data_IF_663708481751
#
_entry.id   IF_663708481751
#
_cell.length_a   1.000
_cell.length_b   1.000
_cell.length_c   1.000
_cell.angle_alpha   90.00
_cell.angle_beta   90.00
_cell.angle_gamma   90.00
#
_symmetry.space_group_name_H-M   'P 1'
#
loop_
_entity.id
_entity.type
_entity.pdbx_description
1 polymer ?
#
# COMPACT_ATOMS: atom_id res chain seq x y z
N UNK A 1 -24.30 60.93 35.51
CA UNK A 1 -23.03 60.58 35.77
C UNK A 1 -22.34 59.54 35.00
N UNK A 2 -21.09 59.73 34.58
CA UNK A 2 -20.44 58.73 33.65
C UNK A 2 -19.85 58.35 34.66
N UNK A 3 -20.03 56.65 34.32
CA UNK A 3 -18.74 55.66 34.83
C UNK A 3 -19.43 54.38 34.02
N UNK A 4 -18.44 54.31 32.87
CA UNK A 4 -17.29 53.38 32.39
C UNK A 4 -17.73 52.08 32.54
N UNK A 5 -17.80 51.58 31.01
CA UNK A 5 -17.62 50.13 30.78
C UNK A 5 -15.68 49.64 31.15
N UNK A 6 -16.09 48.15 31.68
CA UNK A 6 -14.58 47.73 31.59
C UNK A 6 -14.73 46.32 31.66
N UNK A 7 -14.33 45.59 31.10
CA UNK A 7 -14.33 43.84 31.45
C UNK A 7 -15.46 43.07 31.06
N UNK A 8 -16.22 42.73 30.34
CA UNK A 8 -16.47 41.87 30.16
C UNK A 8 -15.59 41.20 28.31
N UNK A 9 -14.55 40.57 28.49
CA UNK A 9 -13.75 40.48 27.80
C UNK A 9 -12.74 39.11 28.76
N UNK A 10 -12.79 38.35 29.00
CA UNK A 10 -11.92 37.42 29.75
C UNK A 10 -12.42 35.83 29.96
N UNK A 11 -13.36 35.12 29.51
CA UNK A 11 -13.36 33.37 29.43
C UNK A 11 -14.07 33.00 28.70
N UNK A 12 -13.54 33.47 27.19
CA UNK A 12 -13.73 32.61 26.43
C UNK A 12 -12.47 32.35 25.08
N UNK A 13 -11.71 32.07 26.36
CA UNK A 13 -9.94 31.25 25.27
C UNK A 13 -10.73 29.71 26.47
N UNK A 14 -11.67 29.22 26.05
CA UNK A 14 -12.27 27.61 26.28
C UNK A 14 -11.25 27.07 25.05
N UNK A 15 -10.28 26.07 25.71
CA UNK A 15 -9.21 25.02 24.75
C UNK A 15 -9.75 24.92 23.50
N UNK A 16 -9.03 25.42 22.86
CA UNK A 16 -8.88 24.33 21.85
C UNK A 16 -7.91 23.51 22.05
N UNK A 17 -8.28 22.52 21.72
CA UNK A 17 -7.46 21.19 21.69
C UNK A 17 -6.16 21.06 21.34
N UNK A 18 -4.93 21.37 22.26
CA UNK A 18 -3.89 21.18 21.26
C UNK A 18 -3.83 20.10 20.07
N UNK A 19 -4.45 19.89 18.81
CA UNK A 19 -3.88 19.08 17.80
C UNK A 19 -2.58 19.54 17.83
N UNK A 20 -1.33 18.48 17.68
CA UNK A 20 -0.32 18.41 17.15
C UNK A 20 -0.48 18.09 15.51
N UNK A 21 0.03 19.02 14.88
CA UNK A 21 -0.45 19.12 13.68
C UNK A 21 0.17 17.96 12.59
N UNK A 22 -0.49 16.74 12.52
CA UNK A 22 0.38 15.68 12.29
C UNK A 22 -1.27 14.53 12.04
N UNK A 23 -2.32 14.91 12.16
CA UNK A 23 -3.30 13.55 12.13
C UNK A 23 -3.79 13.55 10.44
N UNK A 24 -3.74 14.17 9.87
CA UNK A 24 -3.87 14.30 8.10
C UNK A 24 -2.56 14.11 7.54
N UNK A 25 -1.25 13.77 8.71
CA UNK A 25 0.21 13.61 7.77
C UNK A 25 -0.66 12.03 6.50
N UNK A 26 -0.97 11.34 7.27
CA UNK A 26 -2.02 9.98 6.67
C UNK A 26 -2.70 9.84 5.96
N UNK A 27 -3.28 11.08 5.43
CA UNK A 27 -4.72 10.42 4.77
C UNK A 27 -5.33 9.67 4.31
N UNK A 28 -4.85 9.19 3.15
CA UNK A 28 -5.02 7.62 2.59
C UNK A 28 -5.89 6.95 3.65
N UNK A 29 -5.13 6.86 4.86
CA UNK A 29 -5.50 5.45 5.77
C UNK A 29 -6.24 5.89 6.41
N UNK A 30 -6.75 7.28 6.76
CA UNK A 30 -7.65 7.77 7.50
C UNK A 30 -8.75 7.57 6.30
N UNK A 31 -9.11 7.92 5.46
CA UNK A 31 -10.40 7.66 4.13
C UNK A 31 -10.39 6.16 4.58
N UNK A 32 -9.65 5.71 4.40
CA UNK A 32 -10.00 3.67 4.33
C UNK A 32 -10.30 3.50 5.33
N UNK A 33 -9.82 3.89 6.45
CA UNK A 33 -10.92 3.07 7.96
C UNK A 33 -12.08 3.70 7.94
N UNK A 34 -12.08 5.46 7.36
CA UNK A 34 -13.66 5.76 7.54
C UNK A 34 -14.70 5.02 6.42
N UNK A 35 -14.49 4.29 5.67
CA UNK A 35 -14.88 3.61 4.81
C UNK A 35 -15.25 2.46 5.52
N UNK A 36 -14.33 1.45 6.18
CA UNK A 36 -14.00 0.43 7.18
C UNK A 36 -15.35 0.70 8.10
N UNK A 37 -15.25 1.64 8.88
CA UNK A 37 -16.10 2.04 9.77
C UNK A 37 -17.72 1.86 9.52
N UNK A 38 -17.96 1.87 8.05
CA UNK A 38 -19.17 2.38 7.65
C UNK A 38 -19.88 0.36 7.65
N UNK A 39 -18.73 -0.59 7.39
CA UNK A 39 -19.03 -2.08 7.19
C UNK A 39 -19.00 -2.19 9.08
N UNK A 40 -18.47 -1.62 9.78
CA UNK A 40 -17.68 -2.15 11.28
C UNK A 40 -17.69 -1.08 12.20
N UNK A 41 -18.55 -0.83 13.03
CA UNK A 41 -18.33 0.54 13.93
C UNK A 41 -19.23 0.28 15.30
N UNK A 42 -19.11 -1.09 15.86
CA UNK A 42 -20.12 -0.96 16.93
C UNK A 42 -19.80 0.15 18.54
N UNK A 43 -18.77 1.10 18.28
CA UNK A 43 -18.54 1.63 18.96
C UNK A 43 -19.10 3.23 18.78
N UNK A 44 -20.01 3.37 17.62
CA UNK A 44 -20.27 4.69 17.20
C UNK A 44 -19.21 5.65 17.13
N UNK A 45 -17.72 5.27 16.90
CA UNK A 45 -16.69 6.01 16.40
C UNK A 45 -16.93 7.32 15.34
N UNK A 46 -16.71 8.83 15.78
CA UNK A 46 -17.33 9.49 14.74
C UNK A 46 -16.59 9.73 13.79
N UNK A 47 -15.08 9.56 13.73
CA UNK A 47 -14.03 9.41 12.30
C UNK A 47 -12.56 9.24 12.77
N UNK A 48 -12.07 8.41 12.04
CA UNK A 48 -10.46 7.60 12.37
C UNK A 48 -9.67 8.31 12.76
N UNK A 49 -9.67 9.98 12.44
CA UNK A 49 -8.76 10.80 13.20
C UNK A 49 -8.68 11.15 13.97
N UNK A 50 -9.71 10.84 14.64
CA UNK A 50 -9.88 10.93 16.44
C UNK A 50 -8.62 10.25 17.20
N UNK A 51 -8.40 8.79 16.58
CA UNK A 51 -7.53 7.94 17.16
C UNK A 51 -5.78 8.34 17.45
N UNK A 52 -5.90 9.72 16.70
CA UNK A 52 -4.50 10.10 16.54
C UNK A 52 -4.30 11.29 17.69
N UNK A 53 -5.55 11.75 18.11
CA UNK A 53 -5.50 12.79 18.68
C UNK A 53 -5.01 12.60 20.42
N UNK A 54 -4.64 14.03 21.34
CA UNK A 54 -4.47 13.37 22.66
C UNK A 54 -5.85 13.09 23.50
N UNK A 55 -5.55 12.24 24.30
CA UNK A 55 -6.81 11.60 25.28
C UNK A 55 -8.10 12.62 25.42
N UNK A 56 -7.98 13.90 26.06
CA UNK A 56 -8.76 14.85 25.83
C UNK A 56 -9.37 15.54 24.43
N UNK A 57 -8.56 15.44 23.30
CA UNK A 57 -9.55 15.93 22.36
C UNK A 57 -10.03 14.62 21.82
N UNK A 58 -9.37 13.28 21.51
CA UNK A 58 -9.94 12.30 21.05
C UNK A 58 -11.78 11.65 21.62
N UNK A 59 -11.92 12.16 23.26
CA UNK A 59 -13.37 12.03 24.04
C UNK A 59 -14.27 12.50 22.77
N UNK A 60 -13.75 13.65 22.07
CA UNK A 60 -14.89 14.85 21.50
C UNK A 60 -15.47 13.31 20.21
N UNK A 61 -14.39 12.65 19.90
CA UNK A 61 -15.24 11.51 18.27
C UNK A 61 -14.71 9.84 19.12
N UNK A 62 -14.72 9.73 20.20
CA UNK A 62 -14.55 8.31 20.73
C UNK A 62 -15.75 7.54 20.76
N UNK A 63 -16.81 8.12 20.51
CA UNK A 63 -18.38 7.45 20.79
C UNK A 63 -18.41 6.65 21.81
N UNK A 64 -18.80 5.35 22.19
CA UNK A 64 -18.76 4.81 23.44
C UNK A 64 -17.63 3.63 23.72
N UNK A 65 -16.52 4.24 22.97
CA UNK A 65 -15.16 4.21 23.70
C UNK A 65 -14.67 5.01 24.80
N UNK A 66 -14.28 4.22 26.38
CA UNK A 66 -14.31 4.68 27.73
C UNK A 66 -13.21 5.16 27.69
N UNK A 67 -11.70 4.34 27.10
CA UNK A 67 -10.37 4.46 27.24
C UNK A 67 -9.84 4.75 25.77
N UNK A 68 -9.70 6.09 25.95
CA UNK A 68 -9.50 7.32 24.65
C UNK A 68 -7.60 7.01 24.23
N UNK A 69 -7.38 6.03 25.53
CA UNK A 69 -5.83 5.80 24.81
C UNK A 69 -5.92 4.33 24.34
N UNK A 70 -7.22 3.75 24.05
CA UNK A 70 -7.22 2.58 23.56
C UNK A 70 -7.97 3.26 21.98
N UNK A 71 -8.50 4.32 21.70
CA UNK A 71 -9.35 4.41 20.54
C UNK A 71 -8.41 4.32 19.33
N UNK A 72 -7.61 4.37 19.32
CA UNK A 72 -6.48 3.90 17.83
C UNK A 72 -6.96 2.58 17.72
N UNK A 73 -6.55 1.52 18.48
CA UNK A 73 -6.41 -0.10 18.64
C UNK A 73 -7.97 -0.22 18.16
N UNK A 74 -8.90 0.34 18.89
CA UNK A 74 -10.24 0.17 18.54
C UNK A 74 -11.08 0.51 17.64
N UNK A 75 -10.55 1.55 16.89
CA UNK A 75 -10.95 2.06 15.92
C UNK A 75 -10.32 0.62 14.15
N UNK A 76 -8.82 0.24 14.46
CA UNK A 76 -8.66 -0.12 13.81
C UNK A 76 -8.98 -1.70 13.76
N UNK A 77 -9.13 -1.93 14.98
CA UNK A 77 -10.14 -3.57 14.94
C UNK A 77 -11.68 -3.33 14.85
N UNK A 78 -11.89 -2.75 14.89
CA UNK A 78 -13.34 -1.92 14.55
C UNK A 78 -13.12 -2.56 12.86
N UNK A 79 -12.42 -1.66 12.39
CA UNK A 79 -12.00 -1.51 10.88
C UNK A 79 -11.85 -2.92 10.25
N UNK A 80 -10.64 -3.46 10.53
CA UNK A 80 -9.92 -5.07 10.47
C UNK A 80 -11.27 -6.00 10.43
N UNK A 81 -12.20 -5.94 11.40
CA UNK A 81 -12.76 -7.03 11.44
C UNK A 81 -14.28 -6.97 10.31
N UNK A 82 -14.35 -5.52 10.21
CA UNK A 82 -15.16 -5.41 9.11
C UNK A 82 -14.47 -5.56 7.48
N UNK A 83 -13.84 -5.45 7.39
CA UNK A 83 -12.60 -5.82 6.44
C UNK A 83 -12.56 -7.30 5.88
N UNK A 84 -12.36 -7.81 7.27
CA UNK A 84 -11.92 -9.45 7.17
C UNK A 84 -13.24 -10.17 6.97
N UNK A 85 -14.62 -9.71 7.74
CA UNK A 85 -15.80 -9.91 7.40
C UNK A 85 -16.46 -10.21 5.97
N UNK A 86 -15.80 -9.26 5.30
CA UNK A 86 -16.17 -8.73 3.58
C UNK A 86 -14.92 -9.26 2.17
N UNK A 87 -14.07 -9.75 3.51
CA UNK A 87 -12.46 -10.37 2.91
C UNK A 87 -12.02 -9.89 1.62
N UNK A 88 -12.48 -8.29 2.44
CA UNK A 88 -11.11 -7.48 1.86
C UNK A 88 -9.88 -7.42 2.06
N UNK A 89 -8.62 -7.92 1.41
CA UNK A 89 -7.84 -8.58 1.90
C UNK A 89 -6.73 -6.45 1.73
N UNK A 90 -6.86 -5.72 1.31
CA UNK A 90 -7.19 -4.35 1.16
C UNK A 90 -7.11 -3.53 2.18
N UNK A 91 -8.65 -3.74 2.78
CA UNK A 91 -9.03 -3.52 3.92
C UNK A 91 -8.23 -3.46 5.06
N UNK A 92 -8.45 -4.93 5.48
CA UNK A 92 -7.36 -5.55 6.32
C UNK A 92 -5.86 -4.81 6.57
N UNK A 93 -5.21 -5.10 5.06
CA UNK A 93 -3.98 -3.62 4.99
C UNK A 93 -3.85 -2.44 6.06
N UNK A 94 -5.10 -1.96 5.16
CA UNK A 94 -5.41 -0.94 5.66
C UNK A 94 -5.29 -0.52 7.10
N UNK A 95 -6.08 -1.15 8.00
CA UNK A 95 -6.01 -1.43 9.47
C UNK A 95 -4.99 -1.43 9.82
N UNK A 96 -4.41 -2.39 9.86
CA UNK A 96 -2.84 -3.01 10.38
C UNK A 96 -1.98 -1.77 10.23
N UNK A 97 -1.90 -0.97 9.10
CA UNK A 97 -1.21 0.34 8.77
C UNK A 97 -1.86 1.27 9.83
N UNK A 98 -3.15 1.61 9.95
CA UNK A 98 -3.42 2.49 10.75
C UNK A 98 -2.77 2.10 12.12
N UNK A 99 -3.24 0.90 12.98
CA UNK A 99 -2.66 0.51 13.78
C UNK A 99 -1.45 1.14 14.68
N UNK A 100 -0.47 1.10 13.22
CA UNK A 100 1.12 1.23 13.58
C UNK A 100 1.56 2.51 13.10
N UNK A 101 0.67 3.58 12.90
CA UNK A 101 0.58 4.94 12.73
C UNK A 101 1.21 5.45 14.28
N UNK A 102 1.53 6.44 14.15
CA UNK A 102 2.20 7.16 15.56
C UNK A 102 1.10 7.95 15.63
N UNK A 103 0.15 8.05 17.33
CA UNK A 103 -0.27 9.01 17.66
C UNK A 103 0.58 10.59 18.35
N UNK A 104 -0.31 11.62 18.13
CA UNK A 104 0.21 12.57 18.42
C UNK A 104 0.26 13.07 19.92
N UNK A 105 1.27 12.90 20.17
CA UNK A 105 1.74 13.84 21.78
C UNK A 105 1.62 15.12 22.06
N UNK A 106 1.74 15.53 23.44
CA UNK A 106 1.81 17.51 23.42
C UNK A 106 3.12 17.98 23.15
N UNK A 107 4.29 17.23 23.12
CA UNK A 107 5.44 18.13 22.52
C UNK A 107 6.76 16.58 22.52
N UNK A 108 7.68 17.51 21.52
CA UNK A 108 8.14 16.70 20.68
C UNK A 108 9.45 15.86 21.51
N UNK A 109 9.49 14.15 21.47
CA UNK A 109 10.26 13.29 22.41
C UNK A 109 9.07 12.50 23.28
N UNK A 110 7.43 13.38 23.81
CA UNK A 110 7.04 12.83 24.14
C UNK A 110 6.20 11.54 24.09
N UNK A 111 6.42 10.54 24.48
CA UNK A 111 5.92 9.20 24.33
C UNK A 111 4.41 9.31 24.38
N UNK A 112 3.81 8.92 23.35
CA UNK A 112 2.74 8.35 23.39
C UNK A 112 1.97 7.17 24.42
N UNK A 113 1.13 7.39 24.88
CA UNK A 113 0.39 6.10 26.12
C UNK A 113 -0.04 4.99 25.10
N UNK A 114 0.50 3.89 25.71
CA UNK A 114 0.04 2.55 25.05
C UNK A 114 -1.68 1.85 25.52
N UNK A 115 -1.76 1.80 24.61
CA UNK A 115 -3.69 0.90 24.99
C UNK A 115 -3.07 -0.31 25.79
N UNK A 116 -3.73 -0.60 26.51
CA UNK A 116 -3.40 -1.68 27.50
C UNK A 116 -5.07 -2.68 27.59
N UNK A 117 -5.65 -2.40 26.60
CA UNK A 117 -7.02 -3.40 26.41
C UNK A 117 -6.15 -4.23 25.42
N UNK A 118 -7.01 -5.84 25.35
CA UNK A 118 -6.31 -6.64 24.47
C UNK A 118 -7.47 -6.13 22.95
N UNK A 119 -6.67 -6.52 22.18
CA UNK A 119 -7.73 -6.49 20.31
C UNK A 119 -8.61 -7.47 20.31
N UNK A 120 -9.81 -7.35 20.10
CA UNK A 120 -10.22 -8.79 19.38
C UNK A 120 -9.82 -9.48 18.30
N UNK A 121 -9.44 -8.72 17.38
CA UNK A 121 -8.07 -9.61 16.71
C UNK A 121 -7.03 -9.78 16.77
N UNK A 122 -6.37 -10.98 16.72
CA UNK A 122 -4.84 -11.04 16.82
C UNK A 122 -3.92 -10.34 16.44
N UNK A 123 -4.18 -9.76 15.18
CA UNK A 123 -3.33 -9.80 14.19
C UNK A 123 -3.27 -7.92 14.26
N UNK A 124 -4.18 -7.24 14.53
CA UNK A 124 -4.29 -6.18 15.85
C UNK A 124 -3.76 -6.21 16.84
N UNK A 125 -3.76 -7.14 17.73
CA UNK A 125 -3.14 -7.38 18.90
C UNK A 125 -1.52 -6.94 18.68
N UNK A 126 -0.99 -7.74 17.61
CA UNK A 126 0.09 -8.08 17.37
C UNK A 126 0.98 -6.76 17.39
N UNK A 127 0.38 -5.48 17.02
CA UNK A 127 0.65 -4.66 16.56
C UNK A 127 0.85 -3.69 17.46
N UNK A 128 1.82 -2.52 18.19
CA UNK A 128 1.53 -1.35 18.84
C UNK A 128 1.76 -0.41 17.98
N UNK A 129 1.68 1.10 17.92
CA UNK A 129 1.83 2.55 17.40
C UNK A 129 3.44 2.49 17.64
N UNK A 130 3.75 3.25 16.34
CA UNK A 130 5.34 3.90 16.56
C UNK A 130 4.74 4.79 18.10
N UNK A 131 5.91 5.24 18.17
CA UNK A 131 6.34 6.06 18.89
C UNK A 131 7.19 7.95 18.69
N UNK A 132 6.89 8.84 19.29
CA UNK A 132 7.72 10.14 18.86
C UNK A 132 9.18 10.00 18.30
N UNK A 133 9.75 10.13 17.17
CA UNK A 133 10.78 9.72 16.90
C UNK A 133 11.93 10.58 17.58
N UNK A 134 11.69 11.37 17.93
CA UNK A 134 12.83 11.90 19.06
C UNK A 134 12.91 11.42 20.46
N UNK A 135 11.91 10.65 20.64
CA UNK A 135 11.86 10.11 22.19
C UNK A 135 13.04 8.83 22.21
N UNK A 136 13.41 8.75 23.54
CA UNK A 136 14.48 7.88 23.48
C UNK A 136 14.11 6.34 23.08
N UNK A 137 14.80 6.02 22.54
CA UNK A 137 14.56 4.31 22.05
C UNK A 137 13.31 4.41 20.80
N UNK A 138 13.18 5.15 20.59
CA UNK A 138 11.53 5.10 19.27
C UNK A 138 12.15 4.80 18.24
N UNK A 139 13.58 4.95 17.81
CA UNK A 139 14.33 4.17 16.89
C UNK A 139 13.91 2.51 16.18
N UNK A 140 14.67 1.74 17.12
CA UNK A 140 14.48 0.80 17.57
C UNK A 140 13.12 -0.06 17.99
N UNK A 141 12.33 0.66 18.68
CA UNK A 141 10.93 0.00 18.73
C UNK A 141 9.80 0.16 17.34
N UNK A 142 10.28 1.30 16.79
CA UNK A 142 9.60 1.82 15.67
C UNK A 142 9.62 0.71 14.30
N UNK A 143 11.13 0.64 14.28
CA UNK A 143 11.42 -0.64 13.55
C UNK A 143 10.39 -2.06 13.92
N UNK A 144 10.88 -2.16 15.35
CA UNK A 144 10.33 -3.31 15.58
C UNK A 144 8.67 -3.81 15.35
N UNK A 145 7.83 -1.92 15.28
CA UNK A 145 6.40 -2.50 15.03
C UNK A 145 6.25 -2.25 13.47
N UNK A 146 6.99 -1.79 12.42
CA UNK A 146 7.28 -1.85 11.26
C UNK A 146 7.52 -3.23 10.88
N UNK A 147 8.34 -3.78 11.28
CA UNK A 147 8.64 -5.65 11.43
C UNK A 147 7.53 -6.56 11.31
N UNK A 148 7.00 -6.08 12.92
CA UNK A 148 5.55 -7.18 13.09
C UNK A 148 4.68 -6.57 12.18
N UNK A 149 4.03 -5.20 11.90
CA UNK A 149 3.22 -5.02 10.76
C UNK A 149 3.60 -5.47 9.68
N UNK A 150 4.72 -5.69 9.06
CA UNK A 150 5.18 -6.52 7.90
C UNK A 150 5.00 -8.10 7.96
N UNK A 151 5.47 -8.45 9.38
CA UNK A 151 4.43 -10.26 9.76
C UNK A 151 3.06 -10.10 9.24
N UNK A 152 1.98 -9.34 10.17
CA UNK A 152 1.09 -9.66 9.75
C UNK A 152 0.30 -9.52 8.29
N UNK A 153 0.84 -8.09 7.58
CA UNK A 153 0.35 -8.01 6.57
C UNK A 153 0.84 -9.30 5.10
N UNK A 154 2.05 -9.88 5.43
CA UNK A 154 2.78 -11.25 4.86
C UNK A 154 1.31 -12.46 5.50
N UNK A 155 1.40 -12.36 6.48
CA UNK A 155 -0.18 -13.70 7.01
C UNK A 155 -1.35 -13.81 6.42
N UNK A 156 -1.55 -12.63 6.41
CA UNK A 156 -3.46 -12.40 5.85
C UNK A 156 -3.13 -12.33 4.47
N UNK A 157 -1.82 -12.44 3.51
CA UNK A 157 -1.60 -12.14 1.94
C UNK A 157 -1.88 -10.60 1.34
N UNK A 158 -1.18 -9.83 2.67
CA UNK A 158 -1.17 -8.52 1.92
C UNK A 158 0.55 -8.23 1.29
N UNK A 159 1.05 -7.22 0.79
CA UNK A 159 2.38 -7.25 0.45
C UNK A 159 2.94 -6.40 1.72
N UNK A 160 3.77 -6.87 2.31
CA UNK A 160 4.64 -6.60 3.12
C UNK A 160 5.05 -5.39 3.18
N UNK A 161 5.77 -4.88 2.12
CA UNK A 161 6.43 -3.77 1.81
C UNK A 161 5.65 -2.34 2.11
N UNK A 162 3.63 -2.52 2.13
CA UNK A 162 3.53 -1.46 2.66
C UNK A 162 3.55 -0.80 4.11
N UNK A 163 4.33 -2.01 4.85
CA UNK A 163 4.62 -1.41 6.51
C UNK A 163 5.71 -0.76 5.95
N UNK A 164 6.68 -0.19 4.91
CA UNK A 164 6.82 1.25 5.04
C UNK A 164 6.38 2.38 5.18
N UNK A 165 5.20 2.46 4.38
CA UNK A 165 4.32 3.42 4.88
C UNK A 165 3.63 3.79 5.87
N UNK A 166 3.96 2.97 7.16
CA UNK A 166 3.57 3.60 8.75
C UNK A 166 4.69 4.51 9.27
N UNK A 167 5.63 4.80 8.34
CA UNK A 167 6.88 5.20 8.74
C UNK A 167 6.71 6.86 9.33
N UNK A 168 7.46 7.49 10.19
CA UNK A 168 7.69 8.60 10.97
C UNK A 168 8.27 9.42 10.03
N UNK A 169 8.36 10.79 11.01
CA UNK A 169 8.78 12.00 10.32
C UNK A 169 10.32 12.05 10.87
N UNK A 170 11.15 12.92 10.75
CA UNK A 170 12.16 13.17 10.81
C UNK A 170 12.43 13.37 12.35
N UNK A 171 12.68 13.01 13.46
CA UNK A 171 13.10 13.38 14.64
C UNK A 171 12.85 15.29 14.46
N UNK A 172 11.80 15.47 15.60
CA UNK A 172 12.12 16.78 15.72
C UNK A 172 13.17 17.26 17.00
N UNK A 173 13.16 18.61 17.25
CA UNK A 173 13.94 19.09 18.49
C UNK A 173 13.11 19.23 19.33
N UNK A 174 13.34 18.64 21.02
CA UNK A 174 12.90 18.58 22.04
C UNK A 174 13.05 20.19 22.52
N UNK A 175 11.85 20.31 22.67
CA UNK A 175 11.46 21.68 23.77
C UNK A 175 11.33 22.64 22.22
N UNK A 176 11.06 22.42 21.20
CA UNK A 176 10.55 22.87 20.76
C UNK A 176 9.34 23.90 21.23
N UNK A 177 8.75 24.79 20.97
CA UNK A 177 7.73 25.43 21.22
C UNK A 177 6.61 25.29 20.65
N UNK A 178 6.51 24.94 19.50
CA UNK A 178 5.09 24.81 18.24
C UNK A 178 5.07 23.46 18.55
N UNK A 179 5.53 22.38 18.83
CA UNK A 179 5.42 21.15 19.30
C UNK A 179 5.53 19.71 17.89
N UNK A 180 5.53 21.27 16.66
CA UNK A 180 5.45 20.38 15.13
C UNK A 180 6.67 19.72 14.98
N UNK A 181 7.48 19.95 14.96
CA UNK A 181 8.84 18.86 14.30
C UNK A 181 8.99 19.41 13.04
N UNK A 182 9.37 18.82 12.42
CA UNK A 182 9.32 18.51 10.47
C UNK A 182 8.08 17.74 10.13
N UNK A 183 7.12 17.99 10.68
CA UNK A 183 5.83 17.54 10.53
C UNK A 183 4.67 18.36 9.79
N UNK A 184 3.70 17.75 8.91
CA UNK A 184 2.30 17.99 8.07
C UNK A 184 1.48 17.82 8.36
N UNK A 185 0.38 18.75 8.26
CA UNK A 185 -1.62 18.09 8.30
C UNK A 185 -1.60 18.91 7.09
N UNK A 186 -2.71 17.92 6.61
CA UNK A 186 -3.28 18.68 5.26
C UNK A 186 -4.31 17.72 4.83
N UNK A 187 -5.39 18.44 5.76
CA UNK A 187 -6.55 17.35 5.27
C UNK A 187 -7.24 17.84 3.79
N UNK A 188 -6.68 17.97 3.10
CA UNK A 188 -7.26 18.45 1.66
C UNK A 188 -6.34 17.86 0.64
N UNK A 189 -4.83 16.89 1.02
CA UNK A 189 -4.11 16.26 0.29
C UNK A 189 -5.24 15.08 0.87
N UNK A 190 -5.58 13.76 0.09
CA UNK A 190 -6.33 12.65 0.37
C UNK A 190 -5.42 11.68 0.07
N UNK A 191 -4.20 12.07 -0.33
CA UNK A 191 -3.18 11.11 0.09
C UNK A 191 -1.98 11.02 1.50
N UNK A 192 -2.19 11.94 1.88
CA UNK A 192 -1.40 12.53 3.02
C UNK A 192 0.03 13.07 2.82
N UNK A 193 0.14 14.81 3.25
CA UNK A 193 0.87 15.78 3.05
C UNK A 193 2.51 14.34 3.07
N UNK A 194 2.88 13.47 4.12
CA UNK A 194 3.61 13.10 4.52
C UNK A 194 4.49 12.19 3.37
N UNK A 195 3.55 11.70 2.49
CA UNK A 195 3.91 11.15 0.89
C UNK A 195 3.95 12.07 -0.38
N UNK A 196 3.06 12.99 0.19
CA UNK A 196 3.83 14.25 -1.23
C UNK A 196 4.52 15.32 -1.00
N UNK A 197 4.51 15.38 0.21
CA UNK A 197 5.78 15.92 0.39
C UNK A 197 7.51 15.43 0.35
N UNK A 198 7.16 14.30 0.47
CA UNK A 198 8.24 13.43 0.90
C UNK A 198 9.06 13.52 1.53
N UNK A 199 8.47 13.44 2.95
CA UNK A 199 8.91 13.44 4.45
C UNK A 199 8.70 12.49 4.97
N UNK A 200 8.82 11.19 4.97
CA UNK A 200 8.75 9.84 5.60
C UNK A 200 9.80 9.16 5.55
N UNK A 201 10.11 8.43 6.94
CA UNK A 201 11.21 8.41 7.02
C UNK A 201 10.73 6.56 7.22
N UNK A 202 11.08 5.77 6.47
CA UNK A 202 11.31 4.70 6.48
C UNK A 202 11.73 3.78 8.22
N UNK A 203 11.10 3.25 8.96
CA UNK A 203 11.52 2.44 10.37
C UNK A 203 12.62 1.54 10.21
N UNK A 204 12.48 0.98 8.88
CA UNK A 204 12.91 -0.42 8.28
C UNK A 204 13.30 -0.55 6.71
N UNK A 205 14.37 -1.40 6.46
CA UNK A 205 14.72 -1.15 5.00
C UNK A 205 13.86 -2.22 3.93
N UNK A 206 13.19 -2.33 2.92
CA UNK A 206 13.31 -3.64 2.50
C UNK A 206 13.52 -4.63 2.79
N UNK A 207 15.01 -4.91 3.04
CA UNK A 207 15.51 -6.11 3.10
C UNK A 207 15.38 -6.53 4.70
N UNK A 208 15.13 -5.79 5.66
CA UNK A 208 15.29 -5.80 7.26
C UNK A 208 13.37 -6.68 7.07
N UNK A 209 12.71 -6.00 6.07
CA UNK A 209 11.05 -6.51 6.28
C UNK A 209 11.09 -7.86 5.49
N UNK A 210 11.84 -8.20 4.13
CA UNK A 210 11.67 -9.71 3.80
C UNK A 210 12.23 -10.52 4.34
N UNK A 211 13.69 -10.46 5.17
CA UNK A 211 13.96 -11.19 6.17
C UNK A 211 12.80 -11.73 7.62
N UNK A 212 12.52 -10.83 7.92
CA UNK A 212 11.43 -10.58 9.50
C UNK A 212 10.14 -11.75 8.78
N UNK A 213 9.55 -11.40 7.47
CA UNK A 213 8.54 -12.32 6.82
C UNK A 213 9.25 -13.36 6.43
N UNK A 214 10.43 -13.46 5.82
CA UNK A 214 10.91 -15.05 5.85
C UNK A 214 10.93 -15.89 7.16
N UNK A 215 11.90 -14.66 8.41
CA UNK A 215 11.16 -15.81 9.94
C UNK A 215 9.71 -16.28 10.10
N UNK A 216 8.73 -15.84 10.01
CA UNK A 216 7.60 -16.22 10.04
C UNK A 216 6.65 -17.13 9.44
N UNK A 217 7.31 -17.42 7.88
CA UNK A 217 7.03 -17.92 7.19
C UNK A 217 7.33 -19.71 7.24
N UNK A 218 8.67 -19.51 7.49
CA UNK A 218 9.40 -20.52 7.72
C UNK A 218 9.21 -21.34 8.93
N UNK A 219 8.79 -20.69 10.01
CA UNK A 219 7.85 -21.43 11.01
C UNK A 219 6.91 -22.00 10.82
N UNK A 220 5.96 -21.65 9.62
CA UNK A 220 4.51 -22.00 9.40
C UNK A 220 4.90 -23.68 8.79
N UNK A 221 5.15 -24.52 9.21
CA UNK A 221 4.87 -25.93 8.88
C UNK A 221 3.56 -25.77 8.14
N UNK A 222 3.71 -26.50 6.82
CA UNK A 222 2.81 -26.94 5.52
C UNK A 222 1.42 -27.46 6.06
N UNK A 223 0.82 -27.61 7.26
CA UNK A 223 0.32 -28.59 7.56
C UNK A 223 -1.37 -27.96 8.15
N UNK A 224 -1.07 -26.55 8.55
CA UNK A 224 -2.20 -26.31 9.48
C UNK A 224 -3.46 -25.10 8.51
N UNK A 225 -3.53 -25.03 7.42
CA UNK A 225 -4.08 -23.78 6.84
C UNK A 225 -5.55 -24.39 6.62
N UNK A 226 -6.32 -24.80 7.99
CA UNK A 226 -7.78 -25.46 7.40
C UNK A 226 -8.53 -24.70 8.71
N UNK A 227 -8.27 -24.16 9.86
CA UNK A 227 -9.14 -23.49 10.15
C UNK A 227 -8.84 -22.18 11.43
N UNK A 228 -9.37 -21.05 11.46
CA UNK A 228 -9.05 -19.77 11.92
C UNK A 228 -8.69 -19.96 13.06
N UNK A 229 -7.83 -20.73 13.80
CA UNK A 229 -6.78 -20.52 15.09
C UNK A 229 -5.40 -20.36 15.05
N UNK A 230 -4.71 -19.54 14.79
CA UNK A 230 -3.49 -19.20 14.65
C UNK A 230 -3.08 -18.34 16.39
N UNK A 231 -3.83 -18.98 17.82
CA UNK A 231 -4.27 -18.26 18.43
C UNK A 231 -3.21 -17.66 19.54
N UNK A 232 -2.41 -19.12 19.51
CA UNK A 232 -1.34 -19.26 21.08
C UNK A 232 0.10 -19.27 20.60
N UNK A 233 0.66 -18.75 19.30
CA UNK A 233 2.69 -18.91 18.94
C UNK A 233 3.04 -17.27 19.10
N UNK A 234 2.33 -16.19 18.59
CA UNK A 234 2.55 -15.00 18.60
C UNK A 234 1.94 -14.10 19.84
N UNK A 235 2.38 -13.85 20.65
CA UNK A 235 2.74 -12.86 21.57
C UNK A 235 3.08 -12.61 22.53
N UNK A 236 4.22 -11.68 23.01
CA UNK A 236 4.89 -10.55 21.85
C UNK A 236 6.43 -10.18 22.27
N UNK A 237 6.53 -9.86 20.78
CA UNK A 237 8.05 -9.02 20.43
C UNK A 237 8.01 -7.52 21.01
N UNK A 238 6.96 -7.29 21.44
CA UNK A 238 6.54 -5.83 22.72
C UNK A 238 7.02 -6.09 23.52
N UNK A 239 7.08 -6.90 24.58
CA UNK A 239 7.51 -7.34 26.14
C UNK A 239 9.32 -7.14 26.27
N UNK A 240 9.32 -7.39 25.52
CA UNK A 240 11.29 -7.73 25.75
C UNK A 240 11.87 -6.46 25.64
N UNK A 241 10.93 -5.21 25.23
CA UNK A 241 12.06 -3.66 25.34
C UNK A 241 11.18 -2.98 26.47
N UNK A 242 10.40 -3.55 27.42
CA UNK A 242 10.14 -2.72 28.81
C UNK A 242 10.12 -3.30 29.94
N UNK A 243 11.65 -3.99 30.18
CA UNK A 243 12.31 -4.01 31.80
C UNK A 243 14.10 -3.91 31.34
N UNK A 244 14.94 -3.04 31.94
CA UNK A 244 15.80 -3.55 32.63
C UNK A 244 17.06 -2.59 32.22
N UNK A 245 17.23 -1.14 32.77
CA UNK A 245 18.90 -0.07 33.09
C UNK A 245 19.13 -1.69 34.02
N UNK A 246 20.43 -1.71 33.55
CA UNK A 246 21.52 -2.52 34.99
C UNK A 246 22.13 -3.35 33.78
N UNK A 247 23.46 -2.44 33.57
CA UNK A 247 24.76 -2.94 34.27
C UNK A 247 25.46 -3.92 33.66
N UNK A 248 26.47 -3.78 32.85
CA UNK A 248 28.10 -4.47 33.04
C UNK A 248 28.14 -5.38 31.97
N UNK A 249 29.53 -5.18 30.94
CA UNK A 249 30.49 -5.62 30.14
C UNK A 249 30.13 -6.66 28.97
N UNK A 250 30.75 -6.51 27.86
CA UNK A 250 31.88 -7.81 27.82
C UNK A 250 31.47 -8.21 26.10
N UNK A 251 31.29 -7.29 25.28
CA UNK A 251 31.47 -7.57 23.81
C UNK A 251 32.84 -7.34 23.66
N UNK A 252 33.75 -8.63 22.64
CA UNK A 252 34.91 -8.39 21.95
C UNK A 252 34.77 -8.08 20.66
N UNK A 253 35.33 -7.30 20.35
CA UNK A 253 35.99 -6.92 18.30
C UNK A 253 36.70 -7.87 18.43
N UNK A 254 36.35 -7.86 16.60
CA UNK A 254 37.50 -8.24 16.19
C UNK A 254 37.60 -7.22 15.18
N UNK A 255 38.77 -7.20 13.72
CA UNK A 255 38.90 -5.63 13.73
C UNK A 255 38.70 -5.32 12.12
N UNK A 256 39.07 -4.27 12.13
CA UNK A 256 38.71 -3.57 10.40
C UNK A 256 40.02 -3.72 10.29
N UNK A 257 40.28 -3.70 8.82
CA UNK A 257 41.58 -3.41 7.50
C UNK A 257 40.60 -3.50 6.17
N UNK A 258 40.52 -2.25 5.47
CA UNK A 258 41.84 -1.72 4.85
C UNK A 258 41.12 -1.93 3.22
N UNK A 259 40.87 -1.24 2.34
CA UNK A 259 41.46 -0.02 1.96
C UNK A 259 40.97 0.90 0.26
N UNK A 260 40.60 1.84 0.90
CA UNK A 260 39.97 2.61 -0.42
C UNK A 260 40.85 2.83 -1.53
N UNK A 261 40.01 3.19 -2.71
CA UNK A 261 41.03 3.18 -4.16
C UNK A 261 39.28 3.42 -4.65
N UNK A 262 39.67 4.96 -5.55
CA UNK A 262 39.03 6.08 -6.45
C UNK A 262 39.39 5.43 -8.15
N UNK A 263 38.45 5.69 -8.77
CA UNK A 263 38.33 5.49 -10.11
C UNK A 263 38.48 7.14 -10.69
N UNK A 264 39.37 7.19 -11.92
CA UNK A 264 39.45 8.44 -12.04
C UNK A 264 38.17 8.53 -13.66
N UNK A 265 37.92 9.69 -13.83
CA UNK A 265 36.97 9.80 -14.50
C UNK A 265 37.64 10.28 -16.24
N UNK A 266 36.37 10.62 -17.17
CA UNK A 266 36.24 10.76 -17.94
C UNK A 266 37.10 10.93 -19.25
N UNK A 267 36.13 11.13 -20.44
CA UNK A 267 36.28 11.87 -22.31
C UNK A 267 35.36 11.44 -22.71
N UNK A 268 35.10 11.98 -24.00
CA UNK A 268 33.75 12.88 -24.53
C UNK A 268 33.64 12.03 -25.68
N UNK A 269 31.83 12.17 -26.52
CA UNK A 269 31.77 12.56 -27.79
C UNK A 269 32.08 12.52 -28.94
N UNK A 270 31.40 11.34 -30.09
CA UNK A 270 31.35 12.60 -31.35
C UNK A 270 30.15 11.82 -31.81
N UNK A 271 29.57 12.89 -32.40
CA UNK A 271 28.22 12.87 -33.15
C UNK A 271 28.67 13.06 -34.86
N UNK A 272 27.79 12.32 -35.39
CA UNK A 272 27.62 12.48 -36.68
C UNK A 272 26.18 12.22 -37.28
N UNK A 273 25.35 12.75 -38.60
CA UNK A 273 23.84 12.62 -38.19
C UNK A 273 23.62 11.49 -39.73
N UNK A 274 22.26 12.00 -39.88
CA UNK A 274 21.80 12.15 -41.53
C UNK A 274 20.51 11.27 -41.47
N UNK A 275 19.37 12.38 -41.84
CA UNK A 275 17.90 12.00 -42.50
C UNK A 275 17.03 11.19 -42.44
N UNK A 276 15.68 11.25 -42.32
CA UNK A 276 14.41 11.39 -42.87
C UNK A 276 13.82 10.26 -43.67
N UNK A 277 12.96 8.99 -43.59
CA UNK A 277 12.20 8.86 -44.51
C UNK A 277 10.64 9.04 -43.90
N UNK A 278 9.84 10.08 -44.88
CA UNK A 278 8.27 9.85 -43.83
C UNK A 278 7.22 8.92 -44.87
N UNK A 279 6.53 9.41 -44.04
CA UNK A 279 4.86 8.86 -44.92
C UNK A 279 4.20 7.43 -44.17
N UNK A 280 3.41 6.98 -43.44
CA UNK A 280 2.13 7.29 -44.31
C UNK A 280 0.97 7.24 -42.93
N UNK A 281 0.00 7.69 -42.93
CA UNK A 281 -0.96 7.99 -42.38
C UNK A 281 -2.41 6.81 -42.85
N UNK A 282 -3.39 6.32 -41.90
CA UNK A 282 -4.64 5.71 -42.26
C UNK A 282 -4.37 4.35 -41.63
N UNK A 283 -5.67 4.07 -40.89
CA UNK A 283 -6.90 4.40 -41.16
C UNK A 283 -7.81 4.88 -39.80
N UNK A 284 -8.33 5.85 -39.46
CA UNK A 284 -8.97 5.61 -38.18
C UNK A 284 -10.57 5.29 -38.71
N UNK A 285 -11.68 4.92 -37.98
CA UNK A 285 -12.83 4.62 -38.12
C UNK A 285 -13.13 3.29 -38.32
N UNK A 286 -13.82 2.36 -37.05
CA UNK A 286 -15.42 2.59 -36.80
C UNK A 286 -15.75 1.72 -35.56
N UNK A 287 -16.56 2.72 -34.41
CA UNK A 287 -17.45 2.23 -33.71
C UNK A 287 -17.81 0.99 -32.85
N UNK A 288 -17.79 1.35 -31.57
CA UNK A 288 -18.76 0.61 -31.10
C UNK A 288 -18.33 0.81 -29.69
N UNK A 289 -18.67 1.74 -29.30
CA UNK A 289 -18.86 2.77 -27.77
C UNK A 289 -20.06 2.03 -26.85
N UNK A 290 -20.26 1.31 -27.00
CA UNK A 290 -21.31 0.57 -25.84
C UNK A 290 -20.88 -0.43 -25.06
N UNK A 291 -19.88 -0.79 -25.19
CA UNK A 291 -18.89 -2.27 -24.78
C UNK A 291 -17.61 -1.77 -23.96
N UNK A 292 -16.86 -0.92 -24.20
CA UNK A 292 -15.63 -0.27 -23.72
C UNK A 292 -15.74 0.17 -22.15
N UNK A 293 -14.98 -0.16 -21.75
CA UNK A 293 -14.63 -0.18 -19.92
C UNK A 293 -13.48 0.67 -19.39
N UNK A 294 -12.52 0.98 -20.56
CA UNK A 294 -11.48 1.44 -20.41
C UNK A 294 -12.01 3.07 -20.05
N UNK A 295 -11.86 3.95 -18.71
CA UNK A 295 -12.51 4.88 -18.73
C UNK A 295 -11.50 6.43 -18.20
N UNK A 296 -9.93 5.76 -18.33
CA UNK A 296 -8.98 6.57 -18.17
C UNK A 296 -8.86 7.19 -19.42
N UNK A 297 -8.64 8.68 -19.06
CA UNK A 297 -8.42 9.80 -20.47
C UNK A 297 -6.83 9.92 -20.75
N UNK A 298 -6.53 9.94 -19.87
CA UNK A 298 -4.48 10.48 -20.03
C UNK A 298 -4.06 10.34 -21.49
N UNK A 299 -3.28 10.68 -22.22
CA UNK A 299 -2.69 10.75 -23.45
C UNK A 299 -0.90 10.63 -23.68
N UNK A 300 -0.90 11.34 -22.81
CA UNK A 300 0.97 11.33 -22.64
C UNK A 300 1.42 9.87 -23.03
N UNK A 301 2.05 10.37 -24.25
CA UNK A 301 2.61 9.49 -25.19
C UNK A 301 1.69 8.14 -25.40
N UNK A 302 0.33 8.22 -25.79
CA UNK A 302 -0.92 7.65 -26.05
C UNK A 302 -2.14 7.48 -25.25
N UNK A 303 -3.01 7.19 -25.78
CA UNK A 303 -4.28 6.66 -25.12
C UNK A 303 -4.07 5.37 -24.62
N UNK A 304 -4.60 4.82 -23.52
CA UNK A 304 -5.23 3.80 -23.31
C UNK A 304 -6.37 3.05 -24.41
N UNK A 305 -5.92 1.42 -24.77
CA UNK A 305 -6.70 1.19 -25.66
C UNK A 305 -7.65 0.88 -24.95
N UNK A 306 -8.42 1.00 -25.72
CA UNK A 306 -9.86 0.41 -25.43
C UNK A 306 -9.93 -1.13 -24.57
N UNK A 307 -10.70 -1.57 -23.68
CA UNK A 307 -11.00 -2.66 -23.27
C UNK A 307 -12.46 -2.88 -23.45
N UNK A 308 -12.66 -4.11 -24.60
CA UNK A 308 -14.34 -4.24 -24.81
C UNK A 308 -14.71 -5.54 -23.80
N UNK A 309 -15.79 -5.22 -23.50
CA UNK A 309 -16.61 -6.19 -22.96
C UNK A 309 -17.91 -6.76 -24.14
N UNK A 310 -17.53 -8.28 -24.07
CA UNK A 310 -18.57 -9.13 -25.01
C UNK A 310 -18.67 -10.58 -24.21
N UNK A 311 -20.25 -10.63 -24.13
CA UNK A 311 -21.04 -12.05 -23.73
C UNK A 311 -20.61 -13.02 -24.86
N UNK A 312 -20.46 -12.86 -26.25
CA UNK A 312 -19.92 -13.69 -26.96
C UNK A 312 -18.93 -14.64 -26.93
N UNK A 313 -18.02 -14.45 -25.46
CA UNK A 313 -16.94 -15.44 -25.22
C UNK A 313 -17.06 -15.68 -23.53
N UNK A 314 -17.67 -16.33 -23.35
CA UNK A 314 -18.16 -16.34 -21.93
C UNK A 314 -17.10 -16.30 -20.76
N UNK A 315 -15.98 -17.27 -21.34
CA UNK A 315 -14.74 -17.73 -20.76
C UNK A 315 -13.92 -16.11 -20.54
N UNK A 316 -13.89 -16.10 -21.70
CA UNK A 316 -12.75 -14.55 -21.67
C UNK A 316 -13.33 -13.58 -22.18
N UNK A 317 -14.67 -12.97 -21.19
CA UNK A 317 -15.46 -11.67 -21.59
C UNK A 317 -14.74 -10.41 -22.03
N UNK A 318 -13.41 -10.40 -22.03
CA UNK A 318 -12.93 -8.98 -21.62
C UNK A 318 -12.15 -8.98 -22.91
N UNK A 319 -11.77 -7.86 -23.76
CA UNK A 319 -10.22 -8.19 -24.21
C UNK A 319 -9.86 -6.39 -25.00
N UNK A 320 -8.47 -6.54 -24.58
CA UNK A 320 -7.78 -5.23 -25.02
C UNK A 320 -6.82 -5.75 -26.42
N UNK A 321 -6.99 -5.20 -27.32
CA UNK A 321 -6.84 -5.38 -28.80
C UNK A 321 -7.14 -7.36 -29.49
N UNK A 322 -6.27 -7.62 -29.42
CA UNK A 322 -6.48 -9.04 -29.65
C UNK A 322 -6.01 -9.93 -28.31
N UNK A 323 -5.39 -9.54 -27.10
CA UNK A 323 -5.43 -10.62 -25.98
C UNK A 323 -7.41 -10.58 -25.65
N UNK A 324 -7.10 -11.32 -25.14
CA UNK A 324 -8.92 -12.00 -23.89
C UNK A 324 -8.33 -11.74 -23.07
N UNK A 325 -9.19 -11.77 -22.40
CA UNK A 325 -9.08 -12.00 -20.34
C UNK A 325 -10.35 -12.39 -19.66
N UNK A 326 -10.44 -13.46 -18.60
CA UNK A 326 -11.40 -13.62 -17.73
C UNK A 326 -12.12 -12.62 -16.44
N UNK A 327 -11.25 -11.32 -16.07
CA UNK A 327 -11.77 -10.63 -15.46
C UNK A 327 -11.01 -9.22 -16.06
N UNK A 328 -12.28 -8.35 -15.52
CA UNK A 328 -12.25 -6.99 -15.89
C UNK A 328 -11.46 -6.03 -15.55
N UNK A 329 -10.62 -6.59 -14.31
CA UNK A 329 -9.30 -5.50 -13.82
C UNK A 329 -7.89 -6.31 -14.45
N UNK A 330 -7.80 -7.30 -14.90
CA UNK A 330 -6.75 -7.96 -15.54
C UNK A 330 -6.86 -7.18 -16.71
N UNK A 331 -7.89 -6.98 -17.45
CA UNK A 331 -7.98 -6.14 -18.95
C UNK A 331 -7.87 -4.58 -18.69
N UNK A 332 -8.22 -3.74 -17.76
CA UNK A 332 -7.88 -2.82 -17.55
C UNK A 332 -6.72 -2.75 -16.76
N UNK A 333 -5.75 -3.50 -16.45
CA UNK A 333 -4.39 -3.33 -16.15
C UNK A 333 -3.82 -4.03 -17.28
N UNK A 334 -3.90 -4.37 -18.41
CA UNK A 334 -3.14 -4.72 -19.40
C UNK A 334 -3.86 -3.23 -20.27
N UNK A 335 -4.69 -2.22 -20.47
CA UNK A 335 -5.07 -1.18 -21.17
C UNK A 335 -3.64 0.02 -20.49
N UNK A 336 -3.76 0.07 -19.10
CA UNK A 336 -3.03 0.71 -18.44
C UNK A 336 -0.90 0.44 -19.29
N UNK A 337 -0.85 -1.02 -18.55
CA UNK A 337 0.68 -1.62 -19.75
C UNK A 337 0.47 -0.64 -20.67
N UNK A 338 0.00 -1.10 -21.68
CA UNK A 338 -0.06 -1.08 -23.01
C UNK A 338 0.33 0.50 -23.31
N UNK A 339 -0.72 1.22 -22.68
CA UNK A 339 -0.67 2.89 -22.41
C UNK A 339 0.93 3.15 -22.11
N UNK A 340 1.53 2.91 -20.91
CA UNK A 340 2.80 3.28 -20.54
C UNK A 340 3.74 2.63 -21.38
N UNK A 341 3.81 1.46 -21.75
CA UNK A 341 4.71 1.11 -22.65
C UNK A 341 4.75 2.24 -23.98
N UNK A 342 3.86 2.69 -24.49
CA UNK A 342 3.83 3.72 -25.53
C UNK A 342 4.14 4.98 -25.07
N UNK A 343 3.97 5.27 -23.95
CA UNK A 343 4.67 6.53 -22.91
C UNK A 343 5.95 6.50 -22.95
N UNK A 344 6.54 5.29 -22.40
CA UNK A 344 8.13 5.23 -22.34
C UNK A 344 8.70 5.17 -23.29
N UNK A 345 8.18 4.55 -24.87
CA UNK A 345 8.75 4.66 -26.21
C UNK A 345 8.93 6.12 -26.44
N UNK A 346 7.69 7.01 -26.15
CA UNK A 346 7.42 8.00 -27.04
C UNK A 346 8.65 9.15 -25.80
N UNK A 347 8.69 8.52 -24.97
CA UNK A 347 9.76 9.24 -24.05
C UNK A 347 11.52 8.98 -24.81
N UNK A 348 11.50 7.71 -24.54
CA UNK A 348 13.19 7.26 -25.31
C UNK A 348 13.52 7.82 -26.16
N UNK A 349 12.41 8.18 -27.55
CA UNK A 349 12.35 8.40 -28.63
C UNK A 349 12.76 10.36 -28.60
N UNK A 350 12.54 10.90 -27.33
CA UNK A 350 12.80 12.38 -26.82
C UNK A 350 11.77 13.22 -27.40
N UNK A 351 10.42 12.15 -27.40
CA UNK A 351 9.00 12.88 -27.85
C UNK A 351 8.36 13.54 -27.01
N UNK A 352 8.47 13.74 -25.56
CA UNK A 352 8.15 14.02 -24.40
C UNK A 352 8.95 14.92 -23.62
N UNK A 353 8.53 15.83 -23.02
CA UNK A 353 9.05 17.26 -22.36
C UNK A 353 9.98 16.75 -21.13
N UNK A 354 8.61 15.86 -20.38
CA UNK A 354 8.73 15.56 -19.59
C UNK A 354 9.49 14.52 -18.73
N UNK A 355 9.82 13.52 -19.61
CA UNK A 355 10.56 12.16 -19.80
C UNK A 355 9.84 10.96 -18.81
N UNK A 356 10.71 10.07 -18.30
CA UNK A 356 10.03 8.78 -18.54
C UNK A 356 9.38 8.66 -17.05
N UNK A 357 9.61 9.56 -16.34
CA UNK A 357 8.88 10.07 -14.65
C UNK A 357 7.59 10.29 -14.95
N UNK A 358 6.92 11.14 -15.77
CA UNK A 358 5.35 11.23 -16.13
C UNK A 358 4.75 10.30 -16.73
N UNK A 359 5.35 9.33 -17.11
CA UNK A 359 4.38 7.97 -17.88
C UNK A 359 4.42 7.42 -16.75
N UNK A 360 5.02 6.79 -15.52
CA UNK A 360 4.84 6.36 -14.51
C UNK A 360 3.62 7.21 -13.86
N UNK A 361 3.35 8.66 -13.09
CA UNK A 361 2.17 9.10 -12.68
C UNK A 361 1.11 8.74 -13.81
N UNK A 362 1.29 8.68 -15.03
CA UNK A 362 0.17 8.56 -15.66
C UNK A 362 -0.67 7.14 -15.41
N UNK A 363 0.43 5.80 -15.31
CA UNK A 363 0.40 4.58 -14.94
C UNK A 363 -0.57 4.53 -13.78
N UNK A 364 -0.23 5.21 -12.60
CA UNK A 364 -0.96 5.14 -11.25
C UNK A 364 -2.00 6.02 -11.66
N UNK A 365 -2.62 6.59 -12.03
CA UNK A 365 -3.91 7.93 -12.86
C UNK A 365 -4.79 6.03 -13.26
N UNK A 366 -4.19 5.59 -14.61
CA UNK A 366 -5.10 5.01 -15.02
C UNK A 366 -5.53 4.02 -14.24
N UNK A 367 -4.51 3.38 -13.56
CA UNK A 367 -5.00 2.08 -12.29
C UNK A 367 -5.50 2.61 -11.50
N UNK A 368 -5.71 3.94 -10.64
CA UNK A 368 -6.31 4.65 -10.17
C UNK A 368 -8.25 4.36 -10.94
N UNK A 369 -8.10 5.05 -12.11
CA UNK A 369 -9.31 4.93 -12.42
C UNK A 369 -10.09 4.17 -12.81
N UNK A 370 -9.20 2.61 -13.41
CA UNK A 370 -9.86 1.43 -13.67
C UNK A 370 -10.45 0.88 -12.06
N UNK A 371 -9.78 1.48 -10.46
CA UNK A 371 -10.20 0.73 -9.37
C UNK A 371 -11.64 1.55 -9.14
N UNK A 372 -11.32 2.32 -9.30
CA UNK A 372 -13.07 4.19 -9.32
C UNK A 372 -14.29 3.46 -10.09
N UNK A 373 -14.10 2.16 -11.19
CA UNK A 373 -14.96 1.50 -11.27
C UNK A 373 -15.81 0.01 -10.47
N UNK A 374 -14.56 -0.41 -10.10
CA UNK A 374 -15.33 -1.04 -8.78
C UNK A 374 -16.35 -0.30 -7.81
N UNK A 375 -15.93 0.25 -7.52
CA UNK A 375 -16.40 1.25 -6.62
C UNK A 375 -18.26 1.14 -7.47
N UNK A 376 -18.03 1.90 -8.26
CA UNK A 376 -19.35 2.58 -8.97
C UNK A 376 -20.13 1.08 -9.70
N UNK A 377 -19.74 0.11 -9.91
CA UNK A 377 -20.32 -1.26 -9.90
C UNK A 377 -21.13 -1.99 -9.07
N UNK A 378 -20.28 -1.81 -7.87
CA UNK A 378 -20.52 -2.25 -6.51
C UNK A 378 -21.91 -1.15 -5.99
N UNK A 379 -21.50 -0.33 -6.34
CA UNK A 379 -22.66 0.90 -6.10
C UNK A 379 -24.07 0.83 -6.74
N UNK A 380 -23.89 0.27 -8.28
CA UNK A 380 -25.01 0.22 -8.94
C UNK A 380 -25.76 -1.82 -8.57
N UNK A 381 -25.02 -2.17 -8.09
CA UNK A 381 -25.76 -3.48 -6.86
C UNK A 381 -26.68 -3.33 -6.52
N UNK A 382 -27.08 -1.71 -6.02
CA UNK A 382 -28.22 -1.68 -5.24
C UNK A 382 -29.39 -1.60 -6.10
N UNK A 383 -30.17 -2.53 -6.55
CA UNK A 383 -31.69 -1.99 -7.35
C UNK A 383 -32.41 -1.33 -6.54
N UNK A 384 -33.50 -0.26 -6.87
CA UNK A 384 -34.69 0.16 -6.09
C UNK A 384 -35.54 -0.92 -6.40
N UNK A 385 -36.63 -1.29 -5.44
CA UNK A 385 -37.31 -2.47 -5.80
C UNK A 385 -38.76 -1.49 -6.01
N UNK A 386 -39.78 -2.26 -6.37
CA UNK A 386 -41.05 -1.73 -6.98
C UNK A 386 -41.78 -1.21 -5.07
N UNK A 387 -41.06 -1.47 -4.94
CA UNK A 387 -41.67 -0.56 -2.98
C UNK A 387 -41.07 0.19 -2.47
N UNK A 388 -39.77 0.83 -3.34
CA UNK A 388 -38.78 1.99 -3.00
C UNK A 388 -38.06 1.20 -2.07
N UNK A 389 -37.67 0.20 -1.44
CA UNK A 389 -36.77 -0.29 -0.38
C UNK A 389 -35.12 -1.09 -1.47
N UNK A 390 -34.14 -0.34 -0.81
CA UNK A 390 -32.89 -0.77 -1.10
C UNK A 390 -32.96 -2.64 -0.60
N UNK A 391 -32.21 -3.22 -1.75
CA UNK A 391 -31.64 -4.46 -1.47
C UNK A 391 -30.47 -4.60 -2.01
N UNK A 392 -29.80 -5.54 -1.54
CA UNK A 392 -28.71 -6.18 -1.55
C UNK A 392 -28.73 -7.38 -1.95
N UNK A 393 -27.90 -7.61 -3.45
CA UNK A 393 -28.16 -9.03 -4.19
C UNK A 393 -26.98 -10.35 -2.95
N UNK A 394 -27.71 -10.96 -2.36
CA UNK A 394 -27.22 -11.84 -1.76
C UNK A 394 -26.46 -13.16 -2.66
N UNK A 395 -24.98 -12.84 -2.59
CA UNK A 395 -24.19 -13.94 -3.05
C UNK A 395 -24.37 -15.15 -2.93
N UNK A 396 -23.60 -16.17 -3.28
CA UNK A 396 -23.69 -17.68 -2.85
C UNK A 396 -22.55 -17.61 -2.59
N UNK A 397 -22.69 -18.59 -2.02
CA UNK A 397 -21.03 -19.30 -1.14
C UNK A 397 -20.15 -19.78 -1.95
N UNK A 398 -18.86 -19.35 -2.27
CA UNK A 398 -17.56 -19.28 -2.98
C UNK A 398 -17.13 -21.28 -2.12
N UNK A 399 -16.96 -22.05 -2.78
CA UNK A 399 -16.17 -23.48 -1.92
C UNK A 399 -14.55 -22.85 -2.13
N UNK A 400 -13.64 -23.28 -1.44
CA UNK A 400 -12.39 -23.04 -1.48
C UNK A 400 -12.15 -24.40 -2.40
N UNK A 401 -11.56 -23.96 -3.57
CA UNK A 401 -10.05 -24.91 -4.12
C UNK A 401 -9.19 -24.43 -3.93
N UNK A 402 -7.95 -25.41 -3.75
CA UNK A 402 -6.71 -25.09 -3.80
C UNK A 402 -6.04 -25.41 -5.33
N UNK A 403 -5.21 -24.69 -5.36
CA UNK A 403 -4.38 -24.66 -6.76
C UNK A 403 -4.98 -25.12 -7.93
N UNK A 404 -5.71 -24.17 -8.82
CA UNK A 404 -6.30 -24.32 -10.07
C UNK A 404 -5.98 -22.97 -10.93
N UNK A 405 -5.25 -23.32 -11.77
CA UNK A 405 -4.46 -22.97 -12.98
C UNK A 405 -5.28 -22.54 -13.97
N UNK A 406 -6.69 -23.30 -13.99
CA UNK A 406 -7.37 -23.04 -15.29
C UNK A 406 -6.84 -23.70 -16.38
N UNK A 407 -6.77 -23.42 -17.39
CA UNK A 407 -6.39 -24.25 -18.63
C UNK A 407 -4.61 -24.02 -18.70
N UNK A 408 -4.16 -22.80 -18.08
CA UNK A 408 -2.71 -23.14 -18.01
C UNK A 408 -1.98 -24.42 -17.89
N UNK A 409 -0.87 -25.13 -18.97
CA UNK A 409 -0.62 -26.26 -17.95
C UNK A 409 0.74 -26.53 -17.32
N UNK A 410 1.31 -24.77 -17.93
CA UNK A 410 2.93 -24.73 -17.47
C UNK A 410 2.52 -23.12 -16.85
N UNK A 411 3.01 -22.65 -15.79
CA UNK A 411 2.94 -21.87 -15.65
C UNK A 411 4.47 -20.63 -15.41
N UNK A 412 5.62 -21.80 -16.16
CA UNK A 412 6.98 -21.28 -15.86
C UNK A 412 7.49 -19.92 -16.29
N UNK A 413 8.19 -19.10 -15.61
CA UNK A 413 8.96 -17.73 -15.98
C UNK A 413 10.51 -18.20 -16.53
N UNK A 414 11.03 -17.00 -16.99
CA UNK A 414 12.41 -17.19 -17.77
C UNK A 414 12.81 -15.92 -17.45
N UNK A 415 14.11 -15.63 -17.50
CA UNK A 415 15.00 -14.21 -17.49
C UNK A 415 15.42 -14.27 -18.44
N UNK A 416 16.02 -13.28 -19.95
CA UNK A 416 16.83 -13.66 -20.81
C UNK A 416 16.68 -12.23 -21.49
N UNK A 417 17.90 -12.14 -22.01
CA UNK A 417 17.92 -11.09 -22.94
C UNK A 417 17.32 -11.13 -24.41
N UNK A 418 16.68 -10.20 -25.34
CA UNK A 418 15.89 -10.84 -26.63
C UNK A 418 14.80 -10.62 -26.43
N UNK A 419 14.10 -11.24 -25.44
CA UNK A 419 12.42 -11.48 -25.35
C UNK A 419 11.60 -10.09 -25.64
N UNK A 420 10.59 -10.28 -26.48
CA UNK A 420 10.12 -9.76 -27.30
C UNK A 420 10.86 -8.15 -28.02
N UNK A 421 11.90 -8.46 -28.69
CA UNK A 421 13.31 -7.68 -29.26
C UNK A 421 13.57 -6.67 -28.15
N UNK A 422 13.50 -6.83 -26.92
CA UNK A 422 14.24 -6.26 -25.76
C UNK A 422 15.78 -6.39 -26.54
N UNK A 423 16.64 -5.42 -26.32
CA UNK A 423 18.17 -5.49 -26.03
C UNK A 423 18.68 -5.90 -24.04
N UNK A 424 18.17 -5.01 -23.48
CA UNK A 424 18.16 -5.65 -22.68
C UNK A 424 17.91 -6.69 -22.01
N UNK A 425 18.13 -7.68 -20.60
CA UNK A 425 17.56 -9.01 -19.51
C UNK A 425 16.27 -8.46 -19.49
N UNK A 426 15.13 -9.14 -19.60
CA UNK A 426 13.64 -9.30 -19.02
C UNK A 426 13.15 -10.33 -18.71
N UNK A 427 12.14 -10.40 -17.91
CA UNK A 427 11.18 -11.67 -17.39
C UNK A 427 10.24 -12.47 -19.20
N UNK A 428 10.30 -13.38 -19.44
CA UNK A 428 9.28 -13.85 -19.95
C UNK A 428 8.66 -15.30 -19.75
N UNK A 429 7.64 -15.52 -20.65
CA UNK A 429 7.11 -17.05 -20.48
C UNK A 429 8.16 -18.33 -20.86
N UNK A 430 8.40 -18.81 -19.89
CA UNK A 430 9.24 -20.23 -20.38
C UNK A 430 7.73 -21.19 -20.29
N UNK A 431 7.01 -20.80 -19.91
CA UNK A 431 5.55 -22.01 -20.57
C UNK A 431 4.82 -22.09 -21.21
N UNK A 432 3.37 -22.29 -20.93
CA UNK A 432 2.05 -21.81 -22.52
C UNK A 432 1.25 -21.27 -21.56
N UNK A 433 1.43 -19.94 -21.41
CA UNK A 433 0.31 -18.64 -20.88
C UNK A 433 1.00 -17.38 -21.70
N UNK A 434 -0.44 -16.66 -22.17
CA UNK A 434 -0.12 -15.26 -22.66
C UNK A 434 0.41 -14.04 -21.98
N UNK A 435 1.67 -14.32 -22.00
CA UNK A 435 2.03 -12.54 -21.42
C UNK A 435 3.50 -12.31 -22.75
N UNK A 436 3.61 -10.78 -22.82
CA UNK A 436 4.81 -10.54 -23.26
C UNK A 436 6.05 -10.20 -21.99
N UNK A 437 6.93 -9.94 -22.55
CA UNK A 437 8.19 -10.03 -21.65
C UNK A 437 8.44 -8.08 -20.62
N UNK A 438 8.67 -8.47 -19.65
CA UNK A 438 8.63 -7.63 -18.38
C UNK A 438 10.09 -7.39 -17.77
N UNK A 439 10.22 -5.94 -17.28
CA UNK A 439 11.57 -5.93 -16.38
C UNK A 439 11.34 -6.15 -15.36
N UNK A 440 9.87 -6.29 -14.59
CA UNK A 440 9.55 -6.34 -13.12
C UNK A 440 9.03 -7.86 -13.13
N UNK A 441 9.67 -9.02 -12.60
CA UNK A 441 9.34 -10.22 -12.45
C UNK A 441 7.59 -9.80 -11.52
N UNK A 442 7.28 -9.37 -10.75
CA UNK A 442 5.51 -8.96 -10.66
C UNK A 442 4.41 -9.02 -11.66
N UNK A 443 5.04 -8.28 -13.08
CA UNK A 443 4.45 -7.71 -13.95
C UNK A 443 3.87 -8.97 -14.42
N UNK A 444 4.99 -9.86 -14.63
CA UNK A 444 4.78 -11.34 -15.53
C UNK A 444 4.12 -12.53 -14.60
N UNK A 445 4.24 -12.21 -13.17
CA UNK A 445 3.83 -13.03 -12.36
C UNK A 445 2.44 -12.72 -11.35
N UNK A 446 1.99 -11.40 -11.34
CA UNK A 446 1.05 -10.97 -10.91
C UNK A 446 -0.24 -11.45 -11.32
N UNK A 447 -0.35 -12.60 -12.49
CA UNK A 447 -1.94 -13.42 -13.01
C UNK A 447 -1.39 -14.78 -12.55
N UNK A 448 -0.27 -15.71 -11.89
CA UNK A 448 -0.26 -16.84 -11.61
C UNK A 448 -0.38 -16.14 -10.11
N UNK A 449 -1.08 -17.39 -9.35
CA UNK A 449 -1.10 -17.33 -7.54
C UNK A 449 0.06 -17.76 -7.41
N UNK A 450 1.49 -17.46 -6.79
CA UNK A 450 2.59 -17.48 -6.98
C UNK A 450 3.84 -16.38 -6.81
N UNK A 451 3.19 -14.83 -7.39
CA UNK A 451 4.35 -13.94 -7.90
C UNK A 451 5.11 -13.31 -6.33
N UNK A 452 4.24 -13.79 -5.06
CA UNK A 452 5.43 -13.86 -3.92
C UNK A 452 6.38 -14.69 -3.69
N UNK A 453 6.83 -15.26 -4.37
CA UNK A 453 8.09 -16.89 -4.77
C UNK A 453 9.03 -15.58 -4.92
N UNK A 454 9.33 -15.20 -6.02
CA UNK A 454 10.19 -14.06 -6.61
C UNK A 454 10.30 -12.93 -6.02
N UNK A 455 9.15 -12.00 -5.25
CA UNK A 455 9.40 -10.72 -5.08
C UNK A 455 10.42 -10.39 -4.34
N UNK A 456 11.00 -9.53 -4.29
CA UNK A 456 12.68 -8.94 -3.79
C UNK A 456 13.58 -9.25 -4.60
N UNK A 457 13.45 -10.66 -5.34
CA UNK A 457 14.33 -11.22 -6.29
C UNK A 457 14.44 -10.28 -7.58
N UNK A 458 16.03 -10.42 -7.92
CA UNK A 458 16.57 -9.55 -9.32
C UNK A 458 16.93 -11.00 -10.22
N UNK A 459 16.91 -10.61 -11.70
CA UNK A 459 16.85 -11.90 -12.88
C UNK A 459 16.71 -12.87 -12.91
N UNK A 460 17.82 -13.72 -13.19
CA UNK A 460 17.84 -15.45 -12.90
C UNK A 460 17.28 -15.91 -11.54
N UNK A 461 17.12 -15.00 -10.76
CA UNK A 461 17.27 -15.69 -9.42
C UNK A 461 15.78 -15.66 -8.94
N UNK A 462 14.94 -14.39 -9.51
CA UNK A 462 13.24 -14.30 -9.15
C UNK A 462 12.77 -15.25 -10.57
N UNK A 463 13.46 -15.93 -11.28
CA UNK A 463 12.90 -16.71 -12.80
C UNK A 463 13.01 -18.13 -12.05
N UNK A 464 13.99 -18.77 -11.18
CA UNK A 464 14.37 -19.84 -10.59
C UNK A 464 13.31 -19.94 -9.19
N UNK A 465 13.67 -18.65 -8.27
CA UNK A 465 12.45 -18.96 -7.04
C UNK A 465 11.31 -18.99 -7.67
N UNK A 466 10.64 -18.44 -8.58
CA UNK A 466 9.46 -18.39 -9.15
C UNK A 466 8.93 -20.16 -9.43
N UNK A 467 10.16 -20.73 -10.55
CA UNK A 467 9.26 -22.10 -11.22
C UNK A 467 9.26 -22.99 -10.02
N UNK A 468 10.59 -22.76 -8.97
CA UNK A 468 10.83 -24.10 -7.65
C UNK A 468 9.60 -23.60 -6.73
N UNK A 469 9.24 -22.25 -6.26
CA UNK A 469 7.36 -22.38 -6.24
C UNK A 469 6.40 -22.89 -6.49
N UNK A 470 6.52 -22.88 -7.79
CA UNK A 470 5.36 -23.96 -8.69
C UNK A 470 5.69 -25.30 -9.00
N UNK A 471 6.26 -25.92 -8.36
CA UNK A 471 7.01 -27.31 -7.77
C UNK A 471 7.48 -27.66 -9.35
N UNK A 472 8.08 -27.17 -10.26
CA UNK A 472 8.03 -27.38 -11.85
C UNK A 472 9.79 -28.05 -11.78
#
# INVERSE_FOLDING_TARGET
>A
MKCQHTAILAALAGLTAAEVPQEHSHEKYLIAVNELLQLNNPFNIADSVFGFLGAAAAADGAGDVTNTDCLQQITADSAFTGAKTAGDIDGMANALIFRALERNSLSVGERSALCNETAENPEIAAISQHQDPASEGAAEENKAITLALAQQLALIGADPQLALESGTFPPGEIGDPTAAGFTCNDETDPVGCIFTENLLVPDATPEEIDAAVAEVLAEGDAAGIADGSLNDALVPICEAIGAGAGADAGVAVPPANGTAAAPPAASEAVATPVEEEEAAAGEEAATATDNNIQTFTGTLGGAAPAVVSSAANADRPFSVGDATFTTANAALSRSCAVQNNACFNAANAGQLADGTAACSAQEDDCLAAARLRKVRRNARAVTRGADGRMRFARRAPLVRRQSDFGACADPSIQFAEGLDGRAEASFGPAGDFDHGSANNVDIITSFIYGAAAASGLEGEQAAQAFNSALGL
#
